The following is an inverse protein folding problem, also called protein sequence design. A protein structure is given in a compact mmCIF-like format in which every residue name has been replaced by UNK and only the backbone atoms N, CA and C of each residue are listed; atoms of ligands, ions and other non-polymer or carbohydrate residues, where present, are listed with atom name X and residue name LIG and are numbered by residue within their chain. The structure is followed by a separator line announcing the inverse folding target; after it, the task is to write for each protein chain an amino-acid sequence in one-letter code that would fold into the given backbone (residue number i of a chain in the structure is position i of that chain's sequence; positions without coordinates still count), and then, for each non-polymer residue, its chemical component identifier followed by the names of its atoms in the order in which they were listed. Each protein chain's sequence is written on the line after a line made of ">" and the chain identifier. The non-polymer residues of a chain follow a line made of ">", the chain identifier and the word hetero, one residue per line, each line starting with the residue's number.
data_IF_880835022714
#
_entry.id   IF_880835022714
#
_cell.length_a   1.000
_cell.length_b   1.000
_cell.length_c   1.000
_cell.angle_alpha   90.00
_cell.angle_beta   90.00
_cell.angle_gamma   90.00
#
_symmetry.space_group_name_H-M   'P 1'
#
loop_
_entity.id
_entity.type
_entity.pdbx_description
1 polymer ?
#
# COMPACT_ATOMS: atom_id res chain seq x y z
N UNK A 1 0.32 22.48 -11.98
CA UNK A 1 -0.97 22.22 -11.75
C UNK A 1 -1.79 23.64 -12.69
N UNK A 2 -2.68 23.07 -13.73
CA UNK A 2 -4.23 24.26 -13.56
C UNK A 2 -3.88 25.23 -12.50
N UNK A 3 -3.66 26.46 -13.34
CA UNK A 3 -3.54 27.45 -12.03
C UNK A 3 -4.91 27.98 -10.98
N UNK A 4 -4.53 26.60 -10.36
CA UNK A 4 -5.74 26.86 -8.80
C UNK A 4 -4.94 26.85 -7.90
N UNK A 5 -4.69 28.50 -7.12
CA UNK A 5 -3.87 28.12 -6.22
C UNK A 5 -4.44 26.97 -4.83
N UNK A 6 -5.79 26.99 -5.13
CA UNK A 6 -6.71 26.61 -4.07
C UNK A 6 -6.05 25.20 -3.94
N UNK A 7 -5.74 24.32 -4.80
CA UNK A 7 -5.97 23.23 -4.72
C UNK A 7 -4.12 22.32 -4.02
N UNK A 8 -3.25 24.02 -3.37
CA UNK A 8 -2.00 23.88 -3.49
C UNK A 8 -2.23 23.30 -1.54
N UNK A 9 -3.11 23.66 -0.72
CA UNK A 9 -2.79 23.75 0.59
C UNK A 9 -3.58 22.26 0.53
N UNK A 10 -4.43 21.99 0.01
CA UNK A 10 -5.64 20.45 -0.07
C UNK A 10 -4.87 19.28 0.41
N UNK A 11 -3.67 19.46 -1.12
CA UNK A 11 -2.63 18.42 -1.78
C UNK A 11 -1.45 18.87 -0.71
N UNK A 12 -1.31 19.76 0.22
CA UNK A 12 -0.35 20.01 0.97
C UNK A 12 -0.31 19.36 2.47
N UNK A 13 -1.71 18.83 3.12
CA UNK A 13 -2.44 18.42 3.68
C UNK A 13 -2.83 16.52 3.62
N UNK A 14 -2.45 16.62 2.68
CA UNK A 14 -2.98 14.93 2.20
C UNK A 14 -1.46 14.45 1.94
N UNK A 15 -0.35 15.04 1.51
CA UNK A 15 0.85 14.87 1.40
C UNK A 15 1.93 14.75 3.02
N UNK A 16 0.56 15.63 4.23
CA UNK A 16 1.54 15.83 5.57
C UNK A 16 0.49 14.51 6.25
N UNK A 17 -0.22 14.75 5.79
CA UNK A 17 -1.27 13.40 6.52
C UNK A 17 -0.78 11.90 6.15
N UNK A 18 -0.36 11.30 4.45
CA UNK A 18 -0.09 10.72 4.24
C UNK A 18 1.32 9.82 4.63
N UNK A 19 2.30 10.85 4.78
CA UNK A 19 3.46 10.78 5.79
C UNK A 19 3.24 10.61 6.99
N UNK A 20 2.68 10.72 8.50
CA UNK A 20 2.11 10.49 9.07
C UNK A 20 1.59 9.34 9.25
N UNK A 21 0.60 9.17 8.25
CA UNK A 21 0.00 7.87 8.26
C UNK A 21 1.16 6.53 8.00
N UNK A 22 2.19 6.53 6.86
CA UNK A 22 3.25 5.72 6.66
C UNK A 22 4.20 5.38 7.98
N UNK A 23 4.41 6.82 9.08
CA UNK A 23 5.04 6.87 9.64
C UNK A 23 4.59 5.92 10.76
N UNK A 24 3.28 6.25 10.97
CA UNK A 24 2.88 5.42 12.11
C UNK A 24 2.44 3.70 11.94
N UNK A 25 2.27 3.35 10.64
CA UNK A 25 2.23 1.91 10.33
C UNK A 25 3.51 1.59 10.40
N UNK A 26 4.89 2.15 10.25
CA UNK A 26 6.35 1.78 10.80
C UNK A 26 6.32 1.44 12.09
N UNK A 27 5.82 2.82 12.73
CA UNK A 27 6.26 2.43 14.41
C UNK A 27 5.63 1.46 14.88
N UNK A 28 3.90 0.91 14.51
CA UNK A 28 3.28 0.03 15.09
C UNK A 28 3.94 -1.08 14.66
N UNK A 29 4.40 -1.32 13.47
CA UNK A 29 5.46 -2.70 13.18
C UNK A 29 6.38 -2.97 14.03
N UNK A 30 6.95 -1.98 14.37
CA UNK A 30 8.56 -2.09 15.67
C UNK A 30 7.99 -1.86 17.23
N UNK A 31 6.69 -1.59 17.37
CA UNK A 31 6.12 -1.86 18.70
C UNK A 31 5.95 -3.38 19.06
N UNK A 32 6.63 -4.39 18.08
CA UNK A 32 6.26 -5.85 18.53
C UNK A 32 4.32 -5.82 18.16
N UNK A 33 3.51 -5.26 17.97
CA UNK A 33 2.01 -5.67 17.32
C UNK A 33 1.86 -6.19 15.88
N UNK A 34 3.10 -6.31 15.07
CA UNK A 34 3.22 -7.14 13.87
C UNK A 34 4.06 -8.46 14.20
N UNK A 35 4.99 -7.99 15.02
CA UNK A 35 5.74 -8.95 15.83
C UNK A 35 5.56 -10.18 16.60
N UNK A 36 5.75 -11.36 16.10
CA UNK A 36 5.22 -12.53 17.45
C UNK A 36 5.22 -12.26 18.99
N UNK A 37 4.74 -12.94 19.65
CA UNK A 37 4.63 -12.42 21.48
C UNK A 37 6.12 -11.71 22.03
N UNK A 38 6.83 -12.81 21.34
CA UNK A 38 8.23 -12.34 22.02
C UNK A 38 9.75 -12.63 21.29
N UNK A 39 9.37 -12.76 20.00
CA UNK A 39 10.10 -12.68 18.66
C UNK A 39 11.10 -11.50 18.44
N UNK A 40 12.67 -11.36 18.05
CA UNK A 40 12.85 -10.01 17.23
C UNK A 40 12.69 -9.84 15.91
N UNK A 41 12.61 -8.73 15.28
CA UNK A 41 12.34 -9.04 13.47
C UNK A 41 12.63 -10.42 13.04
N UNK A 42 14.05 -10.54 13.45
CA UNK A 42 15.18 -11.98 12.63
C UNK A 42 14.33 -12.91 13.13
N UNK A 43 13.76 -13.33 14.12
CA UNK A 43 12.86 -14.27 14.56
C UNK A 43 11.64 -14.34 13.45
N UNK A 44 10.96 -13.49 14.02
CA UNK A 44 9.45 -13.43 12.79
C UNK A 44 9.72 -13.47 11.45
N UNK A 45 10.56 -12.68 11.00
CA UNK A 45 11.11 -13.06 9.28
C UNK A 45 11.31 -14.50 8.87
N UNK A 46 12.50 -14.84 10.05
CA UNK A 46 12.88 -16.43 9.43
C UNK A 46 11.15 -17.40 9.79
N UNK A 47 10.60 -17.14 10.68
CA UNK A 47 9.46 -18.23 10.89
C UNK A 47 8.30 -18.25 10.53
N UNK A 48 8.24 -17.04 9.67
CA UNK A 48 7.56 -16.69 8.25
C UNK A 48 7.34 -17.33 7.16
N UNK A 49 9.06 -17.22 6.84
CA UNK A 49 9.65 -18.62 5.95
C UNK A 49 10.12 -19.71 6.28
N UNK A 50 10.27 -20.24 6.75
CA UNK A 50 10.18 -21.93 7.10
C UNK A 50 9.06 -22.23 7.77
N UNK A 51 7.74 -21.42 8.05
CA UNK A 51 6.98 -22.38 8.70
C UNK A 51 5.71 -21.42 8.39
N UNK A 52 5.67 -21.34 7.06
CA UNK A 52 4.27 -20.75 6.55
C UNK A 52 2.61 -21.10 6.76
N UNK A 53 1.87 -20.62 7.47
CA UNK A 53 1.00 -21.61 8.63
C UNK A 53 -0.28 -20.85 7.38
N UNK A 54 -1.29 -21.59 7.26
CA UNK A 54 -2.77 -21.53 6.25
C UNK A 54 -3.46 -20.68 7.21
N UNK A 55 -4.43 -19.41 6.67
CA UNK A 55 -5.21 -18.53 7.21
C UNK A 55 -6.39 -18.69 7.08
N UNK A 56 -7.23 -18.64 8.09
CA UNK A 56 -8.63 -18.79 7.94
C UNK A 56 -9.61 -18.08 7.13
N UNK A 57 -10.75 -18.01 6.49
CA UNK A 57 -11.34 -17.19 5.65
C UNK A 57 -11.92 -16.64 6.64
N UNK A 58 -11.60 -16.52 7.64
CA UNK A 58 -12.58 -15.82 8.54
C UNK A 58 -11.56 -13.81 8.55
N UNK A 59 -10.15 -14.34 9.04
CA UNK A 59 -9.03 -13.74 8.88
C UNK A 59 -8.95 -12.83 7.88
N UNK A 60 -9.33 -13.92 6.00
CA UNK A 60 -9.35 -12.78 5.16
C UNK A 60 -10.21 -12.15 4.88
N UNK A 61 -11.36 -12.08 5.48
CA UNK A 61 -12.20 -11.07 5.24
C UNK A 61 -11.91 -9.95 6.19
N UNK A 62 -11.35 -10.41 7.60
CA UNK A 62 -10.87 -9.15 8.25
C UNK A 62 -9.73 -8.37 7.79
N UNK A 63 -8.97 -9.18 7.58
CA UNK A 63 -7.46 -8.46 6.76
C UNK A 63 -7.91 -7.57 5.63
N UNK A 64 -8.73 -8.28 4.55
CA UNK A 64 -8.96 -7.37 3.18
C UNK A 64 -9.73 -6.35 3.06
N UNK A 65 -10.79 -6.69 3.56
CA UNK A 65 -11.83 -5.46 3.82
C UNK A 65 -11.21 -3.81 4.44
N UNK A 66 -10.29 -3.82 5.33
CA UNK A 66 -9.49 -2.45 5.41
C UNK A 66 -8.41 -2.24 4.35
N UNK A 67 -8.12 -3.42 3.91
CA UNK A 67 -6.72 -3.43 3.16
C UNK A 67 -7.20 -2.71 1.70
N UNK A 68 -8.36 -3.62 1.32
CA UNK A 68 -9.27 -2.54 -0.03
C UNK A 68 -9.49 -1.48 0.08
N UNK A 69 -10.19 -1.17 1.47
CA UNK A 69 -10.60 0.43 1.15
C UNK A 69 -9.82 1.15 1.40
N UNK A 70 -8.62 1.04 2.51
CA UNK A 70 -7.08 1.80 2.31
C UNK A 70 -6.74 2.05 1.82
N UNK A 71 -5.87 1.09 0.98
CA UNK A 71 -5.29 0.87 -0.69
C UNK A 71 -6.19 1.79 -1.87
N UNK A 72 -7.65 1.26 -1.99
CA UNK A 72 -8.15 1.94 -2.93
C UNK A 72 -8.68 3.58 -2.70
N UNK A 73 -8.50 3.58 -1.41
CA UNK A 73 -8.83 5.60 -1.11
C UNK A 73 -7.28 5.93 -0.78
N UNK A 74 -6.50 5.19 -0.74
CA UNK A 74 -5.08 6.19 -1.46
C UNK A 74 -5.04 6.11 -2.74
N UNK A 75 -4.97 5.16 -3.60
CA UNK A 75 -5.19 5.20 -5.27
C UNK A 75 -5.67 6.42 -5.66
N UNK A 76 -7.11 6.11 -5.36
CA UNK A 76 -8.01 7.28 -5.58
C UNK A 76 -7.55 8.62 -5.53
N UNK A 77 -7.37 9.62 -4.09
CA UNK A 77 -7.21 10.43 -4.19
C UNK A 77 -5.81 11.06 -4.68
N UNK A 78 -4.70 9.96 -4.45
CA UNK A 78 -3.56 10.42 -5.26
C UNK A 78 -3.30 10.46 -6.46
N UNK A 79 -4.07 9.43 -7.70
CA UNK A 79 -4.81 9.52 -8.87
C UNK A 79 -5.70 10.95 -9.49
N UNK A 80 -6.71 11.05 -8.33
CA UNK A 80 -7.36 12.32 -8.73
C UNK A 80 -6.80 13.71 -8.84
N UNK A 81 -5.89 13.92 -7.77
CA UNK A 81 -4.81 15.38 -7.55
C UNK A 81 -3.72 14.95 -9.46
N UNK A 82 -3.42 13.98 -9.37
CA UNK A 82 -2.38 13.88 -10.40
C UNK A 82 -3.26 14.15 -11.89
N UNK A 83 -4.72 14.20 -12.33
CA UNK A 83 -5.40 14.98 -13.10
C UNK A 83 -5.36 16.37 -13.11
N UNK A 84 -5.26 17.18 -11.89
CA UNK A 84 -4.82 18.11 -12.34
C UNK A 84 -3.12 18.79 -12.39
N UNK A 85 -2.31 17.87 -12.80
CA UNK A 85 -0.99 18.02 -13.01
C UNK A 85 -0.40 18.88 -14.39
N UNK A 86 0.03 19.13 -14.54
CA UNK A 86 0.55 20.08 -16.17
C UNK A 86 2.02 19.64 -16.15
N UNK A 87 2.68 19.12 -15.04
CA UNK A 87 4.06 19.16 -15.12
C UNK A 87 4.60 17.32 -15.57
N UNK A 88 3.50 16.72 -15.10
CA UNK A 88 3.69 14.95 -15.83
C UNK A 88 2.71 15.10 -16.79
N UNK A 89 3.06 13.67 -17.31
CA UNK A 89 2.05 13.29 -18.18
C UNK A 89 0.89 12.32 -17.83
N UNK A 90 -0.22 12.56 -18.41
CA UNK A 90 -1.39 11.97 -17.85
C UNK A 90 -1.01 10.69 -18.29
N UNK A 91 -0.88 10.28 -19.19
CA UNK A 91 -1.12 8.78 -19.81
C UNK A 91 0.32 7.89 -18.80
N UNK A 92 1.43 8.60 -18.32
CA UNK A 92 2.22 8.08 -17.47
C UNK A 92 1.45 8.04 -16.18
N UNK A 93 1.31 9.37 -15.26
CA UNK A 93 0.23 8.64 -14.48
C UNK A 93 -1.22 7.67 -14.43
N UNK A 94 -1.63 7.65 -15.64
CA UNK A 94 -2.46 6.02 -15.82
C UNK A 94 -2.04 5.41 -15.88
N UNK A 95 -0.70 4.86 -16.16
CA UNK A 95 0.35 3.57 -16.05
C UNK A 95 0.52 3.50 -14.63
N UNK A 96 1.00 3.94 -13.96
CA UNK A 96 1.37 3.72 -12.46
C UNK A 96 -0.09 3.65 -11.79
N UNK A 97 -0.98 4.27 -11.63
CA UNK A 97 -2.28 3.79 -11.50
C UNK A 97 -2.82 2.33 -11.39
N UNK A 98 -2.51 2.20 -12.63
CA UNK A 98 -3.02 1.07 -12.97
C UNK A 98 -2.25 -0.16 -12.56
N UNK A 99 -0.80 0.12 -12.30
CA UNK A 99 -0.11 -0.77 -12.11
C UNK A 99 0.04 -0.91 -10.38
N UNK A 100 -0.49 0.11 -9.46
CA UNK A 100 -1.32 0.33 -8.17
C UNK A 100 -2.28 -0.72 -7.85
N UNK A 101 -3.60 -1.02 -8.75
CA UNK A 101 -4.46 -0.97 -8.84
C UNK A 101 -4.70 -3.09 -8.74
N UNK A 102 -3.37 -3.20 -9.93
CA UNK A 102 -2.77 -4.55 -10.17
C UNK A 102 -2.21 -4.91 -8.65
N UNK A 103 -1.19 -4.39 -8.63
CA UNK A 103 -0.16 -4.58 -7.27
C UNK A 103 -1.70 -4.74 -5.77
N UNK A 104 -2.56 -3.75 -5.93
CA UNK A 104 -3.47 -4.03 -4.82
C UNK A 104 -4.19 -5.33 -4.54
N UNK A 105 -5.07 -5.92 -5.82
CA UNK A 105 -5.66 -6.94 -6.10
C UNK A 105 -4.58 -7.96 -6.01
N UNK A 106 -3.72 -8.29 -6.74
CA UNK A 106 -2.46 -9.18 -6.23
C UNK A 106 -2.52 -9.51 -4.85
N UNK A 107 -2.02 -7.98 -4.19
CA UNK A 107 -1.82 -8.56 -2.72
C UNK A 107 -3.30 -9.17 -1.95
N UNK A 108 -4.04 -8.93 -2.32
CA UNK A 108 -5.20 -9.82 -1.96
C UNK A 108 -5.77 -10.81 -2.17
N UNK A 109 -5.48 -11.00 -3.52
CA UNK A 109 -5.76 -12.22 -4.31
C UNK A 109 -4.60 -13.42 -3.82
N UNK A 110 -3.23 -13.25 -2.81
CA UNK A 110 -2.64 -13.95 -2.62
C UNK A 110 -2.93 -14.13 -0.93
N UNK A 111 -3.58 -13.42 -0.49
CA UNK A 111 -4.10 -13.78 1.06
C UNK A 111 -5.65 -14.77 0.64
N UNK A 112 -6.16 -14.65 -0.28
CA UNK A 112 -7.44 -15.63 -0.53
C UNK A 112 -6.67 -16.76 -0.84
N UNK A 113 -5.65 -16.77 -1.62
CA UNK A 113 -4.93 -18.44 -2.13
C UNK A 113 -4.08 -18.78 -0.69
N UNK A 114 -3.27 -17.65 0.03
CA UNK A 114 -2.56 -18.24 2.06
C UNK A 114 -4.10 -18.89 2.56
N UNK A 115 -5.20 -18.69 2.56
CA UNK A 115 -6.64 -19.28 3.09
C UNK A 115 -6.78 -20.67 2.66
N UNK A 116 -6.84 -20.73 1.57
CA UNK A 116 -7.15 -21.80 0.56
C UNK A 116 -6.13 -23.10 0.83
N UNK A 117 -4.94 -22.53 1.17
CA UNK A 117 -3.88 -23.75 1.91
C UNK A 117 -2.85 -23.36 1.11
N UNK A 118 -2.98 -22.65 -0.16
CA UNK A 118 -1.57 -22.55 -0.91
C UNK A 118 -0.69 -21.42 -0.21
N UNK A 119 0.21 -21.90 0.72
CA UNK A 119 0.89 -20.93 1.72
C UNK A 119 2.03 -20.26 0.40
N UNK A 120 2.41 -20.97 0.04
CA UNK A 120 3.63 -20.30 -0.93
C UNK A 120 3.53 -18.60 -1.54
N UNK A 121 2.17 -18.63 -1.59
CA UNK A 121 1.36 -17.41 -2.18
C UNK A 121 1.76 -16.27 -1.29
N UNK A 122 2.69 -16.44 0.24
CA UNK A 122 2.69 -15.44 0.76
C UNK A 122 3.67 -14.22 0.16
N UNK A 123 4.23 -15.28 -0.17
CA UNK A 123 5.71 -14.78 -1.31
C UNK A 123 5.28 -13.50 -2.13
N UNK A 124 4.18 -14.08 -3.22
CA UNK A 124 3.59 -13.23 -4.17
C UNK A 124 3.17 -11.65 -2.84
N UNK A 125 2.51 -12.07 -2.02
CA UNK A 125 1.90 -11.30 -1.29
C UNK A 125 2.62 -10.01 -0.52
N UNK A 126 4.38 -10.81 -0.50
CA UNK A 126 5.12 -9.62 0.18
C UNK A 126 5.67 -8.78 -1.42
N UNK A 127 5.99 -9.90 -1.81
CA UNK A 127 5.94 -8.82 -3.51
C UNK A 127 4.90 -7.52 -3.86
N UNK A 128 3.70 -8.28 -4.02
CA UNK A 128 2.83 -7.24 -4.27
C UNK A 128 2.85 -6.55 -3.03
N UNK A 129 2.82 -6.35 -1.63
CA UNK A 129 3.14 -5.17 -0.93
C UNK A 129 4.35 -4.11 -1.54
N UNK A 130 5.40 -4.67 -1.25
CA UNK A 130 6.73 -3.94 -2.20
C UNK A 130 6.11 -3.65 -3.04
N UNK A 131 5.76 -3.63 -4.47
CA UNK A 131 5.97 -3.11 -4.86
C UNK A 131 4.26 -1.94 -5.42
N UNK A 132 3.50 -1.93 -4.86
CA UNK A 132 2.58 -1.28 -4.25
C UNK A 132 3.06 -0.27 -3.28
N UNK A 133 3.93 -0.13 -2.50
CA UNK A 133 4.66 0.73 -1.41
C UNK A 133 5.49 1.42 -2.28
N UNK A 134 6.12 1.17 -2.98
CA UNK A 134 6.93 1.75 -4.10
C UNK A 134 6.44 2.52 -5.28
N UNK A 135 5.22 1.62 -6.00
CA UNK A 135 4.52 2.65 -6.88
C UNK A 135 3.80 3.78 -6.02
N UNK A 136 2.97 3.66 -4.80
CA UNK A 136 2.46 4.78 -4.60
C UNK A 136 3.32 5.93 -3.71
N UNK A 137 4.69 5.80 -3.17
CA UNK A 137 5.92 6.67 -3.38
C UNK A 137 5.82 7.45 -4.64
N UNK A 138 6.11 6.81 -5.91
CA UNK A 138 6.21 7.15 -7.15
C UNK A 138 5.01 8.27 -6.99
N UNK A 139 3.77 7.55 -7.20
CA UNK A 139 3.10 8.81 -7.61
C UNK A 139 2.91 9.69 -6.31
N UNK A 140 2.99 9.46 -5.74
CA UNK A 140 2.29 10.91 -4.38
C UNK A 140 3.76 11.10 -4.97
N UNK A 141 4.91 11.30 -4.98
CA UNK A 141 6.73 12.18 -5.76
C UNK A 141 5.73 12.54 -6.66
N UNK A 142 5.22 12.20 -7.98
CA UNK A 142 4.37 12.73 -9.06
C UNK A 142 3.92 14.05 -8.21
N UNK A 143 3.12 13.60 -7.53
CA UNK A 143 2.10 14.46 -6.73
C UNK A 143 2.98 15.74 -6.43
N UNK A 144 3.87 15.61 -5.84
CA UNK A 144 4.78 16.54 -4.58
C UNK A 144 5.53 17.55 -5.79
N UNK A 145 5.99 16.68 -7.34
CA UNK A 145 6.55 17.49 -8.04
C UNK A 145 5.48 18.26 -8.80
N UNK A 146 4.36 18.12 -8.90
CA UNK A 146 3.54 18.74 -9.83
C UNK A 146 3.02 20.27 -9.02
N UNK A 147 2.96 20.52 -7.85
CA UNK A 147 2.53 21.58 -6.89
C UNK A 147 4.15 22.85 -7.35
#
# INVERSE_FOLDING_TARGET
>A
MKKYPLYRLPIGYMLLYTLLILASGVWLFLLGQGLGENGSIVQTLNSLVSAPVQKSLYQFVEIATPHLFAMGTLIFVTAHFMLFSTKISQKFSLKVAMLLFTAALLDIAAYLLISTGLVVSGWVKIVALVLFVFLFLLLLGMVAFSL
#
